data_IF_378152932890
#
_entry.id   IF_378152932890
#
_cell.length_a   1.000
_cell.length_b   1.000
_cell.length_c   1.000
_cell.angle_alpha   90.00
_cell.angle_beta   90.00
_cell.angle_gamma   90.00
#
_symmetry.space_group_name_H-M   'P 1'
#
loop_
_entity.id
_entity.type
_entity.pdbx_description
1 polymer ?
#
# COMPACT_ATOMS: atom_id res chain seq x y z
N UNK A 1 -12.21 -4.05 13.94
CA UNK A 1 -11.53 -5.03 12.67
C UNK A 1 -12.07 -5.88 12.26
N UNK A 2 -12.54 -7.37 13.37
CA UNK A 2 -13.14 -8.43 12.96
C UNK A 2 -14.32 -8.43 11.76
N UNK A 3 -15.56 -7.04 12.02
CA UNK A 3 -16.61 -6.74 11.51
C UNK A 3 -16.72 -6.45 10.15
N UNK A 4 -15.72 -5.61 10.26
CA UNK A 4 -15.49 -4.54 8.79
C UNK A 4 -14.58 -5.21 8.11
N UNK A 5 -13.86 -6.45 8.25
CA UNK A 5 -13.13 -7.26 7.27
C UNK A 5 -13.91 -8.10 6.44
N UNK A 6 -14.92 -8.92 7.13
CA UNK A 6 -15.72 -9.86 6.83
C UNK A 6 -17.00 -9.11 5.87
N UNK A 7 -16.97 -7.90 6.48
CA UNK A 7 -17.86 -7.11 5.28
C UNK A 7 -17.78 -6.64 4.35
N UNK A 8 -16.19 -6.49 4.30
CA UNK A 8 -15.36 -5.99 2.68
C UNK A 8 -15.10 -7.28 1.96
N UNK A 9 -15.32 -8.62 2.65
CA UNK A 9 -15.05 -9.42 1.66
C UNK A 9 -16.27 -10.37 1.31
N UNK A 10 -17.47 -10.09 2.17
CA UNK A 10 -18.73 -10.86 1.74
C UNK A 10 -19.81 -9.21 1.50
N UNK A 11 -19.52 -8.49 1.09
CA UNK A 11 -20.47 -7.78 -0.08
C UNK A 11 -20.37 -7.83 -0.92
N UNK A 12 -21.67 -7.46 -1.58
CA UNK A 12 -21.96 -8.17 -3.10
C UNK A 12 -21.26 -6.94 -3.98
N UNK A 13 -20.55 -6.54 -3.58
CA UNK A 13 -19.52 -5.18 -4.28
C UNK A 13 -18.37 -6.46 -4.83
N UNK A 14 -18.33 -5.59 -6.22
CA UNK A 14 -17.36 -6.52 -7.21
C UNK A 14 -16.54 -6.31 -7.89
N UNK A 15 -15.98 -4.70 -7.44
CA UNK A 15 -15.11 -3.78 -7.65
C UNK A 15 -14.10 -3.31 -6.99
N UNK A 16 -13.22 -4.39 -7.08
CA UNK A 16 -12.05 -4.02 -6.26
C UNK A 16 -10.98 -2.79 -6.52
N UNK A 17 -10.57 -2.24 -5.78
CA UNK A 17 -9.35 -1.08 -6.02
C UNK A 17 -8.31 -1.27 -4.83
N UNK A 18 -7.15 -0.98 -5.06
CA UNK A 18 -6.30 -0.93 -4.22
C UNK A 18 -5.36 1.04 -3.94
N UNK A 19 -5.25 1.25 -3.38
CA UNK A 19 -4.06 2.58 -3.14
C UNK A 19 -3.15 2.20 -2.24
N UNK A 20 -2.08 1.91 -2.97
CA UNK A 20 -0.81 1.38 -2.37
C UNK A 20 0.13 2.74 -2.14
N UNK A 21 0.76 3.36 -0.94
CA UNK A 21 1.37 3.93 -0.43
C UNK A 21 2.32 4.21 -0.08
N UNK A 22 3.95 4.49 -0.29
CA UNK A 22 5.37 4.27 0.11
C UNK A 22 5.50 5.92 0.21
N UNK A 23 5.44 6.67 1.52
CA UNK A 23 5.60 7.98 1.60
C UNK A 23 7.17 7.90 2.13
N UNK A 24 8.02 7.21 2.30
CA UNK A 24 9.19 7.02 2.97
C UNK A 24 10.53 6.80 1.61
N UNK A 25 11.54 7.85 2.14
CA UNK A 25 12.85 7.94 1.39
C UNK A 25 14.15 7.82 1.96
N UNK A 26 14.95 7.56 1.29
CA UNK A 26 16.32 6.73 1.42
C UNK A 26 16.83 5.80 1.59
N UNK A 27 17.89 4.84 1.66
CA UNK A 27 17.88 3.87 1.68
C UNK A 27 17.48 2.92 2.86
N UNK A 28 17.94 3.22 3.85
CA UNK A 28 17.52 2.99 5.02
C UNK A 28 16.37 2.27 5.73
N UNK A 29 15.31 2.73 4.33
CA UNK A 29 13.99 2.98 4.70
C UNK A 29 13.53 1.88 3.34
N UNK A 30 14.42 1.07 3.22
CA UNK A 30 14.16 -0.35 1.55
C UNK A 30 13.02 -1.06 2.15
N UNK A 31 12.95 -1.38 3.14
CA UNK A 31 11.67 -2.11 3.82
C UNK A 31 10.21 -1.53 3.50
N UNK A 32 10.31 -0.14 3.34
CA UNK A 32 9.20 0.53 3.25
C UNK A 32 8.62 -0.02 1.51
N UNK A 33 9.56 0.56 0.65
CA UNK A 33 9.36 0.23 -0.81
C UNK A 33 9.20 -1.45 -0.66
N UNK A 34 10.03 -2.44 -0.27
CA UNK A 34 10.04 -3.77 -0.69
C UNK A 34 8.74 -4.20 -0.24
N UNK A 35 8.00 -4.00 1.02
CA UNK A 35 6.22 -3.93 1.74
C UNK A 35 5.47 -3.59 0.55
N UNK A 36 5.58 -2.39 0.21
CA UNK A 36 4.34 -2.14 -0.53
C UNK A 36 4.46 -2.73 -1.95
N UNK A 37 5.57 -3.13 -2.41
CA UNK A 37 5.85 -4.22 -3.73
C UNK A 37 5.41 -5.34 -3.49
N UNK A 38 5.12 -6.14 -2.22
CA UNK A 38 4.94 -7.50 -1.82
C UNK A 38 3.86 -7.41 -1.62
N UNK A 39 2.70 -6.29 -1.06
CA UNK A 39 1.58 -5.76 -0.94
C UNK A 39 0.79 -5.75 -2.62
N UNK A 40 1.72 -5.21 -3.13
CA UNK A 40 0.83 -4.78 -4.98
C UNK A 40 1.34 -6.38 -4.87
N UNK A 41 2.12 -6.83 -5.47
CA UNK A 41 1.95 -8.39 -5.97
C UNK A 41 0.92 -9.34 -5.55
N UNK A 42 0.59 -9.42 -4.29
CA UNK A 42 -0.23 -10.25 -3.45
C UNK A 42 -2.14 -9.76 -3.82
N UNK A 43 -1.90 -8.53 -3.92
CA UNK A 43 -3.33 -7.71 -4.51
C UNK A 43 -3.63 -8.01 -6.23
N UNK A 44 -2.46 -8.21 -6.72
CA UNK A 44 -2.64 -8.40 -8.16
C UNK A 44 -2.59 -10.36 -8.34
N UNK A 45 -1.99 -11.06 -7.30
CA UNK A 45 -2.33 -12.51 -6.99
C UNK A 45 -3.80 -12.79 -6.95
N UNK A 46 -4.51 -11.89 -6.06
CA UNK A 46 -5.76 -11.62 -6.06
C UNK A 46 -6.95 -11.11 -6.85
N UNK A 47 -6.14 -10.43 -8.17
CA UNK A 47 -7.46 -10.65 -9.00
C UNK A 47 -7.56 -9.09 -9.41
N UNK A 48 -6.89 -8.06 -8.52
CA UNK A 48 -6.93 -6.82 -8.97
C UNK A 48 -6.07 -6.16 -9.66
N UNK A 49 -6.70 -5.93 -11.13
CA UNK A 49 -5.77 -5.38 -12.00
C UNK A 49 -5.18 -3.76 -12.04
N UNK A 50 -4.01 -3.71 -12.55
CA UNK A 50 -3.20 -2.58 -12.92
C UNK A 50 -3.85 -1.49 -12.66
N UNK A 51 -5.06 -1.55 -13.58
CA UNK A 51 -5.87 -0.66 -14.14
C UNK A 51 -6.48 0.02 -12.58
N UNK A 52 -6.50 -0.61 -11.81
CA UNK A 52 -8.01 -0.65 -10.61
C UNK A 52 -6.42 -0.37 -8.86
N UNK A 53 -5.56 -0.55 -9.17
CA UNK A 53 -4.40 -0.22 -8.00
C UNK A 53 -3.85 1.07 -8.92
N UNK A 54 -3.09 2.10 -7.66
CA UNK A 54 -2.80 3.25 -7.86
C UNK A 54 -1.75 3.28 -6.41
N UNK A 55 -0.47 3.17 -7.39
CA UNK A 55 0.84 2.39 -6.68
C UNK A 55 1.64 3.98 -6.74
N UNK A 56 2.17 4.51 -5.47
CA UNK A 56 2.66 5.70 -4.94
C UNK A 56 3.60 5.25 -4.26
N UNK A 57 5.17 5.55 -5.14
CA UNK A 57 6.40 5.04 -4.81
C UNK A 57 7.58 6.32 -4.44
N UNK A 58 7.46 7.00 -2.72
CA UNK A 58 8.58 8.55 -2.97
C UNK A 58 10.11 7.96 -3.13
N UNK A 59 10.30 6.63 -3.28
CA UNK A 59 11.95 6.15 -3.68
C UNK A 59 11.90 5.02 -4.30
N UNK A 60 12.98 4.69 -5.31
CA UNK A 60 13.32 3.92 -6.28
C UNK A 60 14.40 3.20 -5.40
N UNK A 61 13.85 1.98 -5.17
CA UNK A 61 15.06 1.21 -4.35
C UNK A 61 16.09 0.02 -5.66
N UNK A 62 14.84 -0.19 -6.04
CA UNK A 62 15.72 -1.31 -7.73
C UNK A 62 16.68 -0.44 -8.61
N UNK A 63 16.52 1.05 -8.79
CA UNK A 63 17.70 2.26 -9.22
C UNK A 63 18.49 2.72 -8.22
N UNK A 64 18.69 2.64 -6.84
CA UNK A 64 19.10 3.19 -5.84
C UNK A 64 21.16 2.78 -6.07
N UNK A 65 21.42 3.59 -6.23
CA UNK A 65 23.15 3.61 -5.70
C UNK A 65 23.71 2.58 -5.15
N UNK A 66 23.01 2.56 -3.98
CA UNK A 66 23.32 1.57 -2.73
C UNK A 66 23.19 0.00 -3.06
N UNK A 67 21.90 0.09 -3.90
CA UNK A 67 21.57 -1.47 -4.09
C UNK A 67 22.60 -2.30 -4.29
N UNK A 68 23.44 -3.26 -3.97
CA UNK A 68 24.05 -4.63 -4.82
C UNK A 68 23.51 -5.24 -5.79
N UNK A 69 22.28 -5.12 -5.72
CA UNK A 69 21.43 -5.87 -7.12
C UNK A 69 21.03 -5.17 -7.50
N UNK A 70 21.33 -4.53 -8.63
CA UNK A 70 20.67 -3.21 -9.97
C UNK A 70 18.82 -3.50 -10.07
N UNK A 71 18.03 -3.25 -10.07
CA UNK A 71 16.97 -3.83 -10.95
C UNK A 71 15.90 -4.31 -10.04
N UNK A 72 16.78 -4.70 -8.70
CA UNK A 72 16.02 -5.73 -7.73
C UNK A 72 15.33 -5.06 -6.39
N UNK A 73 14.15 -5.89 -6.20
CA UNK A 73 13.88 -5.86 -4.89
C UNK A 73 13.28 -7.03 -3.91
N UNK A 74 14.03 -6.95 -2.45
CA UNK A 74 13.37 -8.10 -2.09
C UNK A 74 13.02 -8.01 -0.76
N UNK A 75 11.91 -8.67 -0.54
CA UNK A 75 11.42 -8.03 1.09
C UNK A 75 11.70 -9.56 1.32
N UNK A 76 12.28 -10.73 1.37
CA UNK A 76 12.81 -11.90 2.45
C UNK A 76 14.47 -12.29 2.01
N UNK A 77 14.88 -12.60 3.19
CA UNK A 77 16.47 -12.82 3.09
C UNK A 77 16.94 -13.98 1.87
N UNK A 78 15.80 -14.83 1.69
CA UNK A 78 16.68 -15.71 0.79
C UNK A 78 16.73 -15.59 -0.47
N UNK A 79 15.98 -14.45 -0.85
CA UNK A 79 16.00 -13.59 -2.22
C UNK A 79 15.59 -14.24 -3.57
N UNK A 80 14.60 -15.37 -2.87
CA UNK A 80 14.02 -16.21 -3.80
C UNK A 80 13.09 -15.22 -5.02
N UNK A 81 12.23 -14.40 -4.18
CA UNK A 81 11.39 -13.39 -4.70
C UNK A 81 12.28 -11.64 -5.51
N UNK A 82 12.09 -11.43 -6.22
CA UNK A 82 12.41 -10.11 -7.22
C UNK A 82 10.65 -9.32 -6.91
N UNK A 83 10.39 -8.83 -5.89
CA UNK A 83 9.13 -8.12 -6.06
C UNK A 83 9.05 -6.64 -6.62
N UNK A 84 10.28 -6.28 -7.18
CA UNK A 84 9.80 -5.03 -8.07
C UNK A 84 9.95 -6.03 -9.73
N UNK A 85 10.41 -6.87 -10.12
CA UNK A 85 10.48 -7.47 -11.28
C UNK A 85 9.83 -6.51 -12.82
N UNK A 86 9.14 -7.61 -14.00
CA UNK A 86 8.90 -6.30 -14.77
C UNK A 86 7.78 -6.18 -14.75
N UNK A 87 6.66 -6.31 -13.72
CA UNK A 87 4.97 -5.79 -13.82
C UNK A 87 4.73 -5.39 -12.78
N UNK A 88 5.77 -4.19 -12.68
CA UNK A 88 5.08 -3.02 -11.45
C UNK A 88 5.02 -1.53 -12.21
N UNK A 89 3.52 -1.32 -12.17
CA UNK A 89 3.36 -0.15 -12.76
C UNK A 89 3.44 0.99 -11.60
N UNK A 90 4.54 1.77 -11.16
CA UNK A 90 4.26 2.97 -10.79
C UNK A 90 3.16 4.52 -10.84
N UNK A 91 2.51 4.64 -10.81
CA UNK A 91 1.57 5.71 -10.82
C UNK A 91 2.35 6.75 -10.55
N UNK A 92 2.79 7.10 -9.24
CA UNK A 92 3.48 8.67 -8.89
C UNK A 92 4.84 8.34 -8.30
N UNK A 93 5.50 8.64 -9.12
CA UNK A 93 6.99 8.38 -8.64
C UNK A 93 7.96 9.67 -8.06
N UNK A 94 8.55 9.25 -7.18
CA UNK A 94 9.51 10.67 -5.97
C UNK A 94 8.38 11.50 -5.72
N UNK A 95 9.12 12.80 -6.05
CA UNK A 95 8.32 14.06 -5.64
C UNK A 95 6.88 14.02 -6.18
N UNK A 96 6.34 13.01 -7.19
CA UNK A 96 5.00 12.91 -6.97
C UNK A 96 3.99 12.67 -5.77
N UNK A 97 4.93 12.01 -4.76
CA UNK A 97 4.14 11.58 -4.09
C UNK A 97 3.99 12.05 -2.81
N UNK A 98 3.40 13.38 -2.73
CA UNK A 98 2.77 14.82 -1.94
C UNK A 98 1.98 14.27 -1.50
N UNK A 99 1.33 14.57 0.09
CA UNK A 99 0.21 14.44 1.09
C UNK A 99 -0.84 15.27 -0.20
N UNK A 100 -0.84 16.31 -0.76
CA UNK A 100 -1.98 16.34 -1.79
C UNK A 100 -2.75 15.72 -2.81
N UNK A 101 -1.51 15.05 -3.48
CA UNK A 101 -1.66 14.00 -4.45
C UNK A 101 -2.53 13.03 -3.82
N UNK A 102 -2.04 12.18 -2.90
CA UNK A 102 -2.65 11.16 -2.31
C UNK A 102 -4.13 11.66 -1.58
N UNK A 103 -4.19 12.57 -1.26
CA UNK A 103 -5.45 13.56 -0.75
C UNK A 103 -6.51 13.62 -1.87
N UNK A 104 -5.76 14.31 -3.14
CA UNK A 104 -7.11 14.08 -4.50
C UNK A 104 -7.57 12.62 -5.05
N UNK A 105 -6.64 11.31 -4.92
CA UNK A 105 -6.72 10.44 -5.24
C UNK A 105 -8.01 9.65 -4.79
N UNK A 106 -7.46 10.13 -2.94
CA UNK A 106 -8.59 9.46 -1.99
C UNK A 106 -10.24 10.26 -2.78
N UNK A 107 -9.98 11.54 -2.44
CA UNK A 107 -11.03 12.23 -2.30
C UNK A 107 -11.88 12.75 -4.18
N UNK A 108 -10.98 12.07 -5.57
CA UNK A 108 -11.33 12.21 -6.87
C UNK A 108 -11.54 13.56 -6.68
N UNK A 109 -10.35 14.46 -6.50
CA UNK A 109 -10.42 16.19 -6.80
C UNK A 109 -9.31 16.19 -7.60
N UNK A 110 -9.17 15.58 -8.82
CA UNK A 110 -8.03 14.97 -10.28
C UNK A 110 -8.47 16.16 -10.72
N UNK A 111 -7.56 17.30 -12.01
CA UNK A 111 -7.72 17.98 -12.85
C UNK A 111 -8.60 16.91 -13.72
N UNK A 112 -9.33 17.30 -14.97
CA UNK A 112 -10.05 16.48 -15.85
C UNK A 112 -8.99 15.62 -16.88
N UNK A 113 -7.91 16.41 -16.86
CA UNK A 113 -6.43 15.85 -17.95
C UNK A 113 -5.14 14.80 -17.03
N UNK A 114 -5.38 14.44 -15.52
CA UNK A 114 -4.65 13.84 -15.28
C UNK A 114 -4.67 12.31 -15.63
N UNK A 115 -3.77 11.34 -16.33
CA UNK A 115 -3.87 10.36 -17.17
C UNK A 115 -5.26 9.00 -15.94
N UNK A 116 -5.66 8.02 -16.80
CA UNK A 116 -6.47 7.40 -15.82
C UNK A 116 -5.51 6.32 -14.82
N UNK A 117 -4.93 5.94 -15.06
CA UNK A 117 -3.90 5.20 -14.05
C UNK A 117 -3.87 5.75 -12.82
N UNK A 118 -3.51 7.29 -13.16
CA UNK A 118 -3.09 7.67 -12.13
C UNK A 118 -4.61 8.80 -11.19
N UNK A 119 -5.50 7.61 -11.42
CA UNK A 119 -7.29 7.94 -10.85
C UNK A 119 -7.71 7.01 -10.17
N UNK A 120 -8.46 6.72 -8.95
CA UNK A 120 -9.26 6.11 -7.94
C UNK A 120 -10.76 5.98 -9.18
N UNK A 121 -10.92 5.46 -9.94
CA UNK A 121 -12.38 5.45 -10.50
C UNK A 121 -13.27 4.62 -9.25
N UNK A 122 -13.50 4.45 -8.57
CA UNK A 122 -14.62 3.59 -7.64
C UNK A 122 -15.78 4.24 -7.75
N UNK A 123 -16.91 3.34 -7.13
CA UNK A 123 -18.32 4.18 -7.27
C UNK A 123 -19.24 3.37 -6.25
N UNK A 124 -20.18 2.90 -6.07
CA UNK A 124 -20.77 2.83 -4.96
C UNK A 124 -20.80 0.99 -4.38
N UNK A 125 -20.29 0.89 -5.54
CA UNK A 125 -20.51 -1.10 -5.26
C UNK A 125 -19.09 -1.43 -5.23
N UNK A 126 -17.57 -0.74 -4.89
CA UNK A 126 -16.31 -0.54 -4.63
C UNK A 126 -16.03 -1.09 -3.52
N UNK A 127 -15.20 -1.70 -3.53
CA UNK A 127 -14.27 -2.15 -2.60
C UNK A 127 -12.88 -1.10 -2.56
N UNK A 128 -12.57 -0.42 -1.65
CA UNK A 128 -11.01 -0.02 -1.32
C UNK A 128 -9.81 -0.67 -0.81
N UNK A 129 -8.68 -0.97 -1.22
CA UNK A 129 -7.84 -0.93 -0.40
C UNK A 129 -6.89 -0.12 0.08
N UNK A 130 -6.65 0.26 0.83
CA UNK A 130 -5.64 1.33 1.26
C UNK A 130 -4.50 0.44 1.75
N UNK A 131 -3.18 0.71 1.29
CA UNK A 131 -2.05 0.38 2.49
C UNK A 131 -1.06 1.25 2.32
N UNK A 132 -0.44 1.78 3.90
CA UNK A 132 0.26 3.00 4.38
C UNK A 132 1.37 2.51 5.30
N UNK A 133 2.47 2.75 5.21
CA UNK A 133 3.25 2.85 6.41
C UNK A 133 3.73 4.36 7.11
N UNK A 134 3.29 4.28 8.26
CA UNK A 134 2.85 5.58 9.32
C UNK A 134 3.13 5.37 10.77
N UNK A 135 3.48 6.40 11.42
CA UNK A 135 3.64 6.44 12.84
C UNK A 135 1.93 6.43 13.36
N UNK A 136 2.28 6.99 14.62
CA UNK A 136 1.01 6.58 15.83
C UNK A 136 0.13 7.94 15.60
N UNK A 137 -1.36 8.11 14.62
CA UNK A 137 -1.45 8.98 14.28
C UNK A 137 -1.22 10.16 13.31
N UNK A 138 -0.48 9.60 12.56
CA UNK A 138 0.31 10.50 11.34
C UNK A 138 0.76 9.73 10.11
N UNK A 139 0.97 9.88 9.09
CA UNK A 139 1.44 9.70 7.95
C UNK A 139 2.80 10.53 7.41
N UNK A 140 3.77 9.96 7.57
CA UNK A 140 5.16 11.14 7.23
C UNK A 140 5.64 10.58 5.88
N UNK A 141 5.30 12.34 5.49
CA UNK A 141 5.71 12.41 3.76
C UNK A 141 6.57 12.73 3.43
N UNK A 142 7.68 12.08 2.50
CA UNK A 142 9.34 12.36 2.53
C UNK A 142 9.73 12.79 3.45
N UNK A 143 9.67 12.67 4.46
CA UNK A 143 10.14 13.30 5.89
C UNK A 143 10.09 14.68 6.11
N UNK A 144 9.21 15.92 5.40
CA UNK A 144 8.91 16.76 5.05
C UNK A 144 7.58 17.24 5.86
N UNK A 145 6.41 16.39 5.25
CA UNK A 145 5.16 16.61 5.49
C UNK A 145 4.38 15.51 6.39
N UNK A 146 3.22 15.61 6.98
CA UNK A 146 2.90 15.28 7.75
C UNK A 146 1.11 15.07 7.40
N UNK A 147 0.20 13.93 7.20
CA UNK A 147 -1.00 13.81 7.25
C UNK A 147 -1.56 13.34 8.27
N UNK A 148 -2.24 14.16 9.09
CA UNK A 148 -2.89 13.75 10.53
C UNK A 148 -3.81 12.75 10.50
N UNK A 149 -4.47 12.12 11.62
CA UNK A 149 -5.58 11.14 11.41
C UNK A 149 -7.15 11.84 11.09
N UNK A 150 -6.69 13.43 11.23
CA UNK A 150 -7.98 13.99 11.16
C UNK A 150 -8.19 14.39 9.66
N UNK A 151 -7.05 14.77 9.55
CA UNK A 151 -7.07 14.68 7.60
C UNK A 151 -7.61 13.65 7.06
N UNK A 152 -7.09 12.22 7.15
CA UNK A 152 -7.13 11.48 6.45
C UNK A 152 -8.65 10.52 6.86
N UNK A 153 -9.45 10.97 8.19
CA UNK A 153 -10.67 10.96 8.33
C UNK A 153 -11.87 11.76 7.64
N UNK A 154 -11.45 12.88 7.23
CA UNK A 154 -12.01 14.17 6.78
C UNK A 154 -11.79 13.51 5.31
N UNK A 155 -11.06 12.89 4.55
CA UNK A 155 -10.81 12.49 3.34
C UNK A 155 -11.99 11.29 3.23
N UNK A 156 -12.04 10.37 3.99
CA UNK A 156 -12.76 8.96 4.08
C UNK A 156 -14.28 9.62 4.30
N UNK A 157 -14.46 10.69 4.84
CA UNK A 157 -15.96 11.27 4.86
C UNK A 157 -16.57 11.73 3.58
N UNK A 158 -15.04 12.15 2.82
CA UNK A 158 -15.38 12.52 1.39
C UNK A 158 -15.79 12.18 0.84
N UNK A 159 -14.89 10.59 0.86
CA UNK A 159 -15.33 9.55 -0.10
C UNK A 159 -16.67 9.21 0.15
N UNK A 160 -16.89 8.45 1.35
CA UNK A 160 -18.22 8.37 1.75
C UNK A 160 -19.34 9.01 0.98
N UNK A 161 -19.42 10.19 1.33
CA UNK A 161 -20.80 11.68 0.92
C UNK A 161 -20.74 11.47 -0.24
N UNK A 162 -19.61 11.36 -1.56
CA UNK A 162 -19.49 11.25 -3.09
C UNK A 162 -19.87 10.26 -3.71
N UNK A 163 -19.80 8.66 -2.96
CA UNK A 163 -19.51 7.66 -3.58
C UNK A 163 -20.66 6.83 -2.91
N UNK A 164 -21.37 7.05 -1.86
CA UNK A 164 -22.09 6.32 -1.23
C UNK A 164 -21.71 5.22 -0.42
N UNK A 165 -20.99 5.20 0.22
CA UNK A 165 -20.23 4.15 0.84
C UNK A 165 -19.03 3.06 0.35
N UNK A 166 -18.16 3.25 0.10
CA UNK A 166 -17.32 2.65 -0.39
C UNK A 166 -17.09 1.84 0.46
N UNK A 167 -16.97 0.42 0.66
CA UNK A 167 -15.97 -0.42 1.69
C UNK A 167 -15.10 0.27 1.64
N UNK A 168 -14.41 1.09 2.54
CA UNK A 168 -13.05 0.86 2.71
C UNK A 168 -12.61 0.11 3.61
N UNK A 169 -11.45 -0.39 3.15
CA UNK A 169 -9.98 -0.92 4.43
C UNK A 169 -8.71 -0.42 4.20
N UNK A 170 -8.28 -0.43 5.78
CA UNK A 170 -6.89 0.12 5.86
C UNK A 170 -6.05 -0.48 6.29
N UNK A 171 -5.18 -0.91 5.72
CA UNK A 171 -3.74 -1.69 6.36
C UNK A 171 -2.82 -0.48 6.62
N UNK A 172 -2.38 -0.52 7.86
CA UNK A 172 -0.88 0.08 8.19
C UNK A 172 -0.05 -0.78 8.51
N UNK A 173 1.63 -0.34 8.94
CA UNK A 173 2.57 -1.32 8.91
C UNK A 173 2.99 -1.41 10.34
N UNK A 174 2.01 -0.98 11.50
CA UNK A 174 2.26 -1.54 12.34
C UNK A 174 0.48 -0.96 13.68
N UNK A 175 1.01 -1.65 14.51
CA UNK A 175 -0.70 -1.16 15.42
C UNK A 175 -0.68 -0.05 16.25
N UNK A 176 -1.90 0.42 16.45
CA UNK A 176 -1.91 2.43 17.00
C UNK A 176 -1.02 1.66 18.45
N UNK A 177 -0.04 2.91 18.74
CA UNK A 177 0.84 3.08 19.46
C UNK A 177 2.02 2.17 19.60
N UNK A 178 1.87 1.29 18.56
CA UNK A 178 3.69 0.37 17.91
C UNK A 178 4.55 1.28 17.02
N UNK A 179 5.98 1.29 17.63
CA UNK A 179 6.55 1.41 16.06
C UNK A 179 6.53 0.41 15.04
N UNK A 180 6.71 0.62 14.24
CA UNK A 180 7.26 -0.30 12.81
C UNK A 180 8.27 -0.80 12.90
N UNK A 181 8.53 -2.02 13.69
CA UNK A 181 9.45 -3.16 14.19
C UNK A 181 10.33 -3.44 12.98
N UNK A 182 11.41 -3.07 12.77
CA UNK A 182 11.87 -3.82 11.71
C UNK A 182 12.16 -5.60 12.14
N UNK A 183 12.07 -6.33 10.72
CA UNK A 183 12.14 -7.34 10.68
C UNK A 183 13.01 -7.59 9.14
N UNK A 184 13.87 -8.63 9.73
CA UNK A 184 14.73 -9.69 8.34
C UNK A 184 16.11 -8.44 8.14
N UNK A 185 17.03 -8.60 8.98
CA UNK A 185 18.11 -7.54 9.20
C UNK A 185 19.10 -8.98 7.64
N UNK A 186 19.16 -8.01 6.56
CA UNK A 186 20.55 -8.24 5.57
C UNK A 186 21.50 -7.88 5.37
N UNK A 187 22.78 -8.38 5.24
CA UNK A 187 24.21 -7.72 5.27
C UNK A 187 24.73 -7.60 4.06
N UNK A 188 24.06 -8.20 3.28
CA UNK A 188 24.32 -7.89 1.48
C UNK A 188 23.43 -7.03 1.23
N UNK A 189 21.97 -6.44 1.15
CA UNK A 189 21.64 -5.17 1.28
C UNK A 189 22.13 -3.77 2.14
N UNK A 190 22.47 -3.92 3.60
CA UNK A 190 22.90 -3.69 4.37
C UNK A 190 21.39 -3.25 5.26
N UNK A 191 20.56 -3.32 5.13
CA UNK A 191 19.26 -2.76 5.54
C UNK A 191 18.35 -3.77 5.91
N UNK A 192 17.22 -3.28 6.57
CA UNK A 192 16.27 -4.26 6.68
C UNK A 192 15.64 -4.75 5.55
N UNK A 193 14.94 -5.74 4.90
CA UNK A 193 14.09 -6.04 4.52
C UNK A 193 12.46 -6.07 4.13
N UNK A 194 12.06 -5.59 5.38
CA UNK A 194 10.42 -6.34 6.10
C UNK A 194 10.61 -5.17 7.01
N UNK A 195 8.94 -4.68 7.19
CA UNK A 195 8.67 -4.87 8.79
C UNK A 195 7.76 -5.90 9.28
N UNK A 196 7.59 -5.95 10.27
CA UNK A 196 7.17 -7.28 11.16
C UNK A 196 5.67 -7.13 11.14
N UNK A 197 5.33 -6.25 11.28
CA UNK A 197 3.48 -6.91 10.97
C UNK A 197 3.27 -6.78 9.59
N UNK A 198 4.17 -6.01 8.51
CA UNK A 198 3.53 -6.85 7.47
C UNK A 198 4.03 -7.93 6.75
N UNK A 199 5.36 -8.61 7.78
CA UNK A 199 5.66 -9.86 7.28
C UNK A 199 4.15 -10.68 7.69
N UNK A 200 3.88 -10.07 8.67
CA UNK A 200 1.97 -11.58 8.81
C UNK A 200 1.17 -10.99 8.32
N UNK A 201 0.83 -10.14 7.54
CA UNK A 201 0.11 -9.70 6.90
C UNK A 201 0.21 -10.05 5.65
N UNK A 202 1.61 -10.29 4.93
CA UNK A 202 2.22 -10.80 3.87
C UNK A 202 1.83 -12.58 3.82
N UNK A 203 2.36 -13.04 5.43
CA UNK A 203 2.00 -14.31 4.88
C UNK A 203 0.62 -14.80 4.84
N UNK A 204 -0.59 -14.12 6.01
CA UNK A 204 -1.79 -14.05 5.49
C UNK A 204 -2.46 -14.37 4.08
N UNK A 205 -1.95 -13.16 3.24
CA UNK A 205 -2.43 -12.90 2.24
C UNK A 205 -1.90 -14.09 0.96
N UNK A 206 -0.69 -14.70 1.45
CA UNK A 206 -0.46 -15.68 0.53
C UNK A 206 -1.10 -17.06 0.93
N UNK A 207 -1.68 -17.16 1.97
CA UNK A 207 -2.31 -18.39 1.83
C UNK A 207 -3.97 -18.17 1.64
N UNK A 208 -4.11 -16.48 1.13
CA UNK A 208 -5.60 -16.67 0.59
C UNK A 208 -5.46 -16.61 -1.29
N UNK A 209 -6.45 -17.49 -1.53
CA UNK A 209 -6.61 -18.18 -2.95
C UNK A 209 -8.41 -18.12 -3.28
N UNK A 210 -8.40 -17.91 -4.45
CA UNK A 210 -9.54 -17.64 -4.99
C UNK A 210 -10.48 -18.62 -4.28
N UNK A 211 -10.08 -20.18 -3.78
CA UNK A 211 -11.45 -20.92 -3.18
C UNK A 211 -10.87 -21.22 -1.56
N UNK A 212 -9.84 -19.98 -1.05
CA UNK A 212 -10.21 -20.23 0.24
C UNK A 212 -11.24 -19.97 0.90
N UNK A 213 -11.67 -20.37 2.12
CA UNK A 213 -12.54 -20.13 3.33
C UNK A 213 -11.80 -19.08 4.32
N UNK A 214 -10.29 -18.89 4.26
CA UNK A 214 -9.63 -17.69 5.19
C UNK A 214 -10.31 -16.47 5.07
N UNK A 215 -10.28 -15.73 5.82
CA UNK A 215 -11.11 -14.24 6.21
C UNK A 215 -9.90 -13.60 6.84
N UNK A 216 -10.30 -12.12 6.78
CA UNK A 216 -9.01 -11.42 7.71
C UNK A 216 -8.75 -11.68 9.14
N UNK A 217 -10.15 -12.31 9.91
CA UNK A 217 -9.93 -12.33 10.96
C UNK A 217 -9.32 -13.69 11.64
N UNK A 218 -8.69 -14.24 10.69
CA UNK A 218 -7.74 -15.52 10.93
C UNK A 218 -6.23 -14.66 11.06
N UNK A 219 -6.01 -13.60 11.01
CA UNK A 219 -4.95 -12.65 11.04
C UNK A 219 -4.12 -12.28 12.74
#
# INVERSE_FOLDING_TARGET
>A
FQDQAEQFFRSGHTNNWAVLVCTSRFWFNYRHVANTLSVYRSVKRLGIPDSHIVLMLADDMACNPRNPKPATVFSHKNMELNVYGDDVEVDYRSYEVTVENFLRVLTGRIPPSTPRSKRLLSDDRSNILIYSHGGNGFLKFQDSEEITNVELADAFEQMWQKRSSPNIMALASSQVGEDSLSHQPDLGIGVHLMDRYTFYVLEFLEEIHPASQTNMNDL
#
